data_IF_037700698495
#
_entry.id   IF_037700698495
#
_cell.length_a   1.000
_cell.length_b   1.000
_cell.length_c   1.000
_cell.angle_alpha   90.00
_cell.angle_beta   90.00
_cell.angle_gamma   90.00
#
_symmetry.space_group_name_H-M   'P 1'
#
loop_
_entity.id
_entity.type
_entity.pdbx_description
1 polymer ?
#
# COMPACT_ATOMS: atom_id res chain seq x y z
N UNK A 1 34.57 17.15 37.09
CA UNK A 1 35.99 17.70 37.02
C UNK A 1 35.84 17.90 35.82
N UNK A 2 36.13 18.97 35.30
CA UNK A 2 36.07 19.18 33.88
C UNK A 2 37.54 18.69 32.88
N UNK A 3 37.41 18.06 32.21
CA UNK A 3 38.47 18.12 31.28
C UNK A 3 38.68 18.50 30.04
N UNK A 4 39.40 19.65 29.69
CA UNK A 4 39.43 21.13 29.06
C UNK A 4 39.08 20.26 27.52
N UNK A 5 38.73 21.09 26.76
CA UNK A 5 38.13 20.73 25.30
C UNK A 5 39.20 21.56 24.49
N UNK A 6 40.57 21.14 23.82
CA UNK A 6 41.76 21.52 23.23
C UNK A 6 40.95 21.29 22.28
N UNK A 7 40.77 22.49 21.97
CA UNK A 7 40.03 23.41 20.52
C UNK A 7 41.60 23.21 19.48
N UNK A 8 41.62 22.53 18.88
CA UNK A 8 43.06 22.54 17.93
C UNK A 8 42.43 23.56 17.01
N UNK A 9 42.94 24.82 16.97
CA UNK A 9 42.59 25.64 15.49
C UNK A 9 43.33 24.76 14.68
N UNK A 10 42.84 23.89 13.66
CA UNK A 10 43.88 23.21 12.59
C UNK A 10 43.16 24.73 11.46
N UNK A 11 42.95 26.11 11.38
CA UNK A 11 42.93 27.02 10.31
C UNK A 11 43.52 26.66 9.40
N UNK A 12 44.24 25.64 8.66
CA UNK A 12 44.46 25.24 7.52
C UNK A 12 43.54 24.95 6.31
N UNK A 13 42.91 26.33 5.76
CA UNK A 13 42.60 26.13 4.48
C UNK A 13 42.68 25.59 3.61
N UNK A 14 41.86 24.37 3.49
CA UNK A 14 42.07 23.33 2.65
C UNK A 14 42.63 23.28 1.03
N UNK A 15 43.62 23.03 1.10
CA UNK A 15 44.30 23.43 -0.77
C UNK A 15 42.94 23.20 -1.54
N UNK A 16 43.35 24.17 -2.84
CA UNK A 16 42.07 24.53 -3.21
C UNK A 16 41.21 23.47 -4.11
N UNK A 17 42.48 22.16 -4.20
CA UNK A 17 41.64 21.07 -4.96
C UNK A 17 41.06 19.83 -3.97
N UNK A 18 42.12 19.71 -2.26
CA UNK A 18 40.28 19.33 -1.25
C UNK A 18 39.10 20.48 -1.25
N UNK A 19 39.45 21.61 -1.13
CA UNK A 19 38.01 22.53 -1.24
C UNK A 19 37.26 21.89 -2.07
N UNK A 20 37.40 21.79 -3.09
CA UNK A 20 36.36 21.29 -4.64
C UNK A 20 35.86 20.45 -4.29
N UNK A 21 36.97 19.30 -4.21
CA UNK A 21 36.38 17.69 -3.74
C UNK A 21 35.39 18.64 -3.07
N UNK A 22 35.86 18.46 -1.58
CA UNK A 22 34.69 18.42 -0.46
C UNK A 22 33.25 19.55 -0.53
N UNK A 23 33.30 20.29 -1.37
CA UNK A 23 32.16 21.05 -2.27
C UNK A 23 31.38 20.17 -2.95
N UNK A 24 32.26 19.09 -4.03
CA UNK A 24 31.40 18.24 -4.91
C UNK A 24 30.77 17.28 -4.44
N UNK A 25 31.56 16.28 -3.40
CA UNK A 25 30.76 15.61 -2.31
C UNK A 25 29.69 16.22 -1.25
N UNK A 26 29.97 17.24 -0.95
CA UNK A 26 28.53 17.82 -0.02
C UNK A 26 27.33 18.36 -1.47
N UNK A 27 27.66 18.55 -2.69
CA UNK A 27 26.75 19.43 -3.23
C UNK A 27 25.90 17.75 -3.91
N UNK A 28 26.69 16.66 -4.38
CA UNK A 28 26.17 15.73 -4.42
C UNK A 28 25.22 14.90 -3.38
N UNK A 29 26.11 14.58 -2.32
CA UNK A 29 24.71 14.49 -1.30
C UNK A 29 23.60 14.68 -0.86
N UNK A 30 23.74 16.25 -1.17
CA UNK A 30 22.57 16.94 -0.56
C UNK A 30 21.81 16.91 -1.57
N UNK A 31 22.05 17.15 -3.13
CA UNK A 31 21.20 16.73 -3.91
C UNK A 31 20.57 15.47 -3.81
N UNK A 32 21.00 14.40 -3.79
CA UNK A 32 20.73 13.03 -3.78
C UNK A 32 20.00 12.87 -2.48
N UNK A 33 19.80 13.40 -0.93
CA UNK A 33 18.95 13.64 -0.20
C UNK A 33 17.78 14.63 -0.78
N UNK A 34 18.08 15.64 -0.67
CA UNK A 34 16.73 16.38 -1.40
C UNK A 34 15.51 15.54 -2.57
N UNK A 35 17.15 14.88 -3.78
CA UNK A 35 15.82 13.63 -3.94
C UNK A 35 15.07 12.50 -3.80
N UNK A 36 15.76 12.14 -2.58
CA UNK A 36 14.95 11.10 -1.42
C UNK A 36 14.04 11.18 -1.36
N UNK A 37 13.99 12.58 -0.38
CA UNK A 37 13.19 13.60 0.19
C UNK A 37 11.85 13.72 -0.37
N UNK A 38 12.00 14.00 -1.92
CA UNK A 38 11.15 14.54 -2.69
C UNK A 38 10.20 13.00 -3.26
N UNK A 39 11.25 11.69 -3.20
CA UNK A 39 10.70 10.42 -4.07
C UNK A 39 9.44 10.00 -2.95
N UNK A 40 9.66 9.98 -1.44
CA UNK A 40 9.47 9.46 0.07
C UNK A 40 7.95 10.42 0.00
N UNK A 41 8.25 11.51 0.00
CA UNK A 41 6.90 12.24 -0.22
C UNK A 41 5.77 12.43 -1.18
N UNK A 42 6.50 12.34 -2.73
CA UNK A 42 5.65 11.51 -3.87
C UNK A 42 4.93 10.24 -3.62
N UNK A 43 6.12 9.27 -3.02
CA UNK A 43 5.46 7.96 -3.11
C UNK A 43 4.38 7.96 -1.75
N UNK A 44 4.01 8.66 -1.10
CA UNK A 44 2.77 8.95 0.15
C UNK A 44 1.70 9.80 -0.27
N UNK A 45 2.17 11.11 -1.32
CA UNK A 45 1.09 12.00 -1.85
C UNK A 45 0.20 11.21 -2.93
N UNK A 46 0.92 10.32 -4.06
CA UNK A 46 -0.08 9.96 -5.08
C UNK A 46 -0.47 8.94 -4.84
N UNK A 47 -0.39 7.94 -3.38
CA UNK A 47 -1.75 7.04 -3.27
C UNK A 47 -3.02 7.87 -2.62
N UNK A 48 -2.51 9.12 -1.66
CA UNK A 48 -3.62 9.61 -1.16
C UNK A 48 -4.61 10.51 -2.62
N UNK A 49 -3.58 11.54 -3.47
CA UNK A 49 -4.11 12.05 -4.37
C UNK A 49 -5.16 11.17 -5.19
N UNK A 50 -4.53 9.63 -5.51
CA UNK A 50 -5.08 8.91 -6.70
C UNK A 50 -6.55 8.72 -5.44
N UNK A 51 -6.38 8.08 -4.38
CA UNK A 51 -7.44 7.69 -3.43
C UNK A 51 -8.79 9.01 -3.57
N UNK A 52 -8.13 10.14 -3.50
CA UNK A 52 -9.34 11.00 -3.38
C UNK A 52 -10.17 11.71 -4.86
N UNK A 53 -8.99 11.36 -5.93
CA UNK A 53 -9.60 11.70 -7.18
C UNK A 53 -11.15 10.11 -7.25
N UNK A 54 -9.76 9.09 -7.10
CA UNK A 54 -11.36 8.17 -7.65
C UNK A 54 -12.33 8.28 -6.76
N UNK A 55 -12.58 8.86 -5.31
CA UNK A 55 -13.45 9.43 -4.65
C UNK A 55 -14.49 10.33 -5.61
N UNK A 56 -13.89 10.91 -5.93
CA UNK A 56 -14.55 12.35 -6.56
C UNK A 56 -15.25 12.06 -7.93
N UNK A 57 -14.24 11.35 -9.03
CA UNK A 57 -15.04 10.42 -10.11
C UNK A 57 -16.21 9.53 -9.61
N UNK A 58 -16.02 9.06 -8.58
CA UNK A 58 -17.00 8.18 -7.73
C UNK A 58 -18.41 8.50 -7.24
N UNK A 59 -18.42 9.76 -7.00
CA UNK A 59 -19.69 10.36 -6.35
C UNK A 59 -19.82 11.12 -7.34
N UNK A 60 -19.44 11.78 -8.58
CA UNK A 60 -19.70 12.16 -9.99
C UNK A 60 -20.31 11.15 -10.99
N UNK A 61 -19.83 9.89 -11.15
CA UNK A 61 -20.64 8.99 -11.72
C UNK A 61 -21.25 7.68 -10.65
N UNK A 62 -23.07 7.80 -11.78
CA UNK A 62 -23.61 6.92 -11.00
C UNK A 62 -23.55 6.09 -11.45
N UNK A 63 -23.32 4.72 -10.19
CA UNK A 63 -22.83 3.03 -10.53
C UNK A 63 -24.35 2.72 -11.20
N UNK A 64 -24.17 1.29 -11.80
CA UNK A 64 -24.86 0.86 -12.85
C UNK A 64 -24.31 -0.70 -12.58
N UNK A 65 -24.82 -1.39 -11.08
CA UNK A 65 -24.33 -2.87 -11.57
C UNK A 65 -25.62 -4.03 -12.35
N UNK A 66 -24.75 -4.36 -13.45
CA UNK A 66 -25.62 -5.29 -14.25
C UNK A 66 -25.01 -6.79 -13.66
N UNK A 67 -26.03 -7.49 -13.38
CA UNK A 67 -25.98 -8.79 -13.16
C UNK A 67 -25.58 -9.03 -11.66
N UNK A 68 -25.75 -8.03 -10.84
CA UNK A 68 -25.22 -8.26 -9.25
C UNK A 68 -26.34 -8.93 -8.05
N UNK A 69 -27.48 -9.83 -8.68
CA UNK A 69 -28.34 -10.38 -8.07
C UNK A 69 -27.67 -11.73 -7.71
N UNK A 70 -26.67 -12.40 -8.52
CA UNK A 70 -26.08 -13.03 -7.60
C UNK A 70 -24.79 -13.28 -6.81
N UNK A 71 -24.29 -12.21 -7.34
CA UNK A 71 -23.55 -11.53 -6.04
C UNK A 71 -24.34 -11.42 -4.61
N UNK A 72 -25.18 -10.21 -4.58
CA UNK A 72 -26.02 -10.06 -3.31
C UNK A 72 -27.13 -10.87 -2.85
N UNK A 73 -26.98 -12.26 -3.59
CA UNK A 73 -27.27 -13.31 -3.18
C UNK A 73 -26.74 -14.17 -1.97
N UNK A 74 -25.23 -14.47 -2.51
CA UNK A 74 -24.19 -15.22 -2.15
C UNK A 74 -23.58 -13.96 -0.90
N UNK A 75 -23.63 -12.33 -0.77
CA UNK A 75 -23.85 -12.37 0.10
C UNK A 75 -24.77 -12.42 1.05
N UNK A 76 -25.58 -12.76 1.11
CA UNK A 76 -26.82 -12.24 1.78
C UNK A 76 -26.93 -14.30 2.09
N UNK A 77 -26.54 -14.58 1.36
CA UNK A 77 -25.98 -16.25 2.20
C UNK A 77 -25.08 -16.60 2.47
N UNK A 78 -24.14 -15.39 3.30
CA UNK A 78 -23.11 -15.50 3.64
C UNK A 78 -21.62 -16.58 3.23
N UNK A 79 -21.77 -16.65 1.74
CA UNK A 79 -20.96 -17.95 1.25
C UNK A 79 -19.65 -16.83 0.89
N UNK A 80 -18.62 -18.19 1.02
CA UNK A 80 -17.58 -17.78 0.22
C UNK A 80 -17.26 -17.67 -0.97
N UNK A 81 -16.91 -16.58 -1.70
CA UNK A 81 -16.98 -16.13 -3.15
C UNK A 81 -15.54 -15.66 -3.14
N UNK A 82 -15.32 -15.99 -4.72
CA UNK A 82 -14.05 -14.89 -5.18
C UNK A 82 -14.22 -13.90 -6.25
N UNK A 83 -14.00 -12.98 -6.01
CA UNK A 83 -14.18 -11.86 -7.32
C UNK A 83 -12.81 -11.85 -8.05
N UNK A 84 -13.28 -11.92 -9.39
CA UNK A 84 -12.10 -11.64 -10.55
C UNK A 84 -12.38 -10.50 -10.86
N UNK A 85 -11.40 -9.44 -11.17
CA UNK A 85 -11.09 -8.50 -11.87
C UNK A 85 -10.19 -8.18 -13.01
N UNK A 86 -10.68 -7.57 -14.18
CA UNK A 86 -9.77 -7.05 -15.35
C UNK A 86 -8.65 -6.15 -14.59
N UNK A 87 -7.70 -5.84 -15.47
CA UNK A 87 -6.82 -5.19 -15.31
C UNK A 87 -7.11 -3.53 -15.27
N UNK A 88 -7.63 -3.83 -16.53
CA UNK A 88 -7.96 -2.20 -16.61
C UNK A 88 -8.98 -1.67 -15.60
N UNK A 89 -9.16 -2.33 -14.84
CA UNK A 89 -10.31 -1.82 -13.56
C UNK A 89 -9.92 -1.90 -12.18
N UNK A 90 -8.56 -2.24 -12.26
CA UNK A 90 -7.56 -2.19 -10.67
C UNK A 90 -7.53 -0.83 -10.14
N UNK A 91 -7.84 0.03 -11.11
CA UNK A 91 -7.25 1.67 -10.26
C UNK A 91 -8.80 1.85 -9.45
N UNK A 92 -9.93 1.15 -10.24
CA UNK A 92 -11.24 1.92 -9.56
C UNK A 92 -11.77 0.36 -8.34
N UNK A 93 -11.06 -0.54 -8.98
CA UNK A 93 -11.70 -1.52 -7.99
C UNK A 93 -11.96 -1.69 -6.52
N UNK A 94 -10.51 -0.99 -5.91
CA UNK A 94 -10.33 -0.88 -4.66
C UNK A 94 -11.58 0.58 -3.80
N UNK A 95 -12.18 1.06 -4.55
CA UNK A 95 -13.24 2.27 -4.32
C UNK A 95 -14.64 1.36 -4.61
N UNK A 96 -14.87 0.74 -5.79
CA UNK A 96 -16.12 -0.40 -5.98
C UNK A 96 -16.06 -0.84 -4.67
N UNK A 97 -14.94 -2.08 -4.33
CA UNK A 97 -15.49 -3.11 -3.40
C UNK A 97 -14.84 -2.39 -2.11
N UNK A 98 -14.78 -1.45 -1.34
CA UNK A 98 -14.78 -0.54 -0.62
C UNK A 98 -15.46 -1.27 1.09
N UNK A 99 -14.87 -1.48 2.45
CA UNK A 99 -15.05 -1.79 3.04
C UNK A 99 -15.69 -3.27 3.04
N UNK A 100 -15.20 -4.22 1.67
CA UNK A 100 -15.66 -5.32 1.93
C UNK A 100 -15.31 -6.63 2.95
N UNK A 101 -14.17 -5.65 3.25
CA UNK A 101 -13.32 -6.92 4.29
C UNK A 101 -12.55 -8.58 3.74
N UNK A 102 -12.67 -8.15 2.13
CA UNK A 102 -11.70 -8.90 1.12
C UNK A 102 -10.32 -8.49 1.00
N UNK A 103 -9.98 -9.93 0.89
CA UNK A 103 -8.32 -10.48 0.85
C UNK A 103 -8.14 -10.36 -0.63
N UNK A 104 -7.45 -9.55 -1.03
CA UNK A 104 -6.99 -8.89 -2.62
C UNK A 104 -5.92 -9.34 -2.66
N UNK A 105 -5.46 -10.23 -4.18
CA UNK A 105 -4.24 -10.88 -4.43
C UNK A 105 -3.46 -9.89 -5.20
N UNK A 106 -2.66 -9.41 -4.47
CA UNK A 106 -1.47 -8.36 -5.44
C UNK A 106 -0.31 -9.04 -5.46
N UNK A 107 0.58 -8.25 -6.55
CA UNK A 107 1.97 -8.90 -6.88
C UNK A 107 2.77 -8.16 -6.18
N UNK A 108 3.93 -9.38 -6.12
CA UNK A 108 5.06 -8.58 -5.32
C UNK A 108 6.01 -7.26 -5.57
N UNK A 109 5.27 -6.61 -6.80
CA UNK A 109 5.91 -5.73 -7.41
C UNK A 109 6.20 -4.18 -6.65
N UNK A 110 6.69 -2.94 -6.97
CA UNK A 110 6.81 -1.96 -6.50
C UNK A 110 5.66 -1.30 -7.12
N UNK A 111 4.80 -1.66 -7.87
CA UNK A 111 3.57 -1.22 -8.59
C UNK A 111 2.49 -1.91 -7.44
N UNK A 112 2.62 -3.12 -6.83
CA UNK A 112 2.00 -3.96 -5.93
C UNK A 112 2.05 -3.05 -4.44
N UNK A 113 3.08 -2.39 -4.69
CA UNK A 113 2.75 -1.82 -2.65
C UNK A 113 2.34 -0.36 -3.06
N UNK A 114 2.25 0.04 -3.88
CA UNK A 114 0.94 1.65 -4.16
C UNK A 114 -0.53 0.67 -4.14
N UNK A 115 -1.01 -0.72 -4.65
CA UNK A 115 -1.97 -0.63 -5.14
C UNK A 115 -2.10 -1.26 -3.55
N UNK A 116 -1.49 -2.05 -2.62
CA UNK A 116 -1.84 -2.76 -1.27
C UNK A 116 -2.01 -1.40 -0.42
N UNK A 117 -1.63 -0.12 -0.42
CA UNK A 117 -1.79 0.90 0.52
C UNK A 117 -2.82 1.43 -0.06
N UNK A 118 -3.45 1.85 -1.08
CA UNK A 118 -4.82 2.05 -1.51
C UNK A 118 -5.75 1.29 -0.80
N UNK A 119 -5.23 -0.50 -1.31
CA UNK A 119 -7.12 -1.52 -0.62
C UNK A 119 -6.63 -1.25 0.62
N UNK A 120 -5.55 -1.28 1.50
CA UNK A 120 -5.63 -1.32 2.94
C UNK A 120 -6.32 0.30 3.35
N UNK A 121 -5.69 1.27 2.76
CA UNK A 121 -6.84 2.37 2.60
C UNK A 121 -8.46 2.44 2.64
N UNK A 122 -9.04 1.75 1.78
CA UNK A 122 -9.87 1.42 1.49
C UNK A 122 -10.77 0.43 2.40
N UNK A 123 -9.96 0.11 3.68
CA UNK A 123 -10.84 -1.08 4.24
C UNK A 123 -10.73 -2.91 4.11
N UNK A 124 -9.75 -2.88 2.88
CA UNK A 124 -9.76 -4.40 2.87
C UNK A 124 -8.07 -4.54 3.35
N UNK A 125 -8.24 -6.09 2.86
CA UNK A 125 -6.99 -7.10 2.82
C UNK A 125 -6.34 -7.19 1.75
N UNK A 126 -5.08 -7.01 1.79
CA UNK A 126 -4.17 -7.60 0.70
C UNK A 126 -3.15 -9.08 0.86
N UNK A 127 -2.84 -9.94 0.15
CA UNK A 127 -2.23 -11.28 0.36
C UNK A 127 -1.34 -11.18 -0.79
N UNK A 128 -0.18 -11.02 -0.50
CA UNK A 128 1.51 -11.28 -1.51
C UNK A 128 1.54 -12.30 -2.44
N UNK A 129 2.04 -12.32 -3.72
CA UNK A 129 1.78 -13.22 -4.36
C UNK A 129 2.59 -13.11 -5.76
N UNK A 130 3.97 -13.34 -6.54
CA UNK A 130 4.70 -13.31 -7.50
C UNK A 130 3.95 -14.27 -8.53
N UNK A 131 3.46 -13.51 -9.44
CA UNK A 131 3.10 -14.97 -10.61
C UNK A 131 4.10 -15.91 -10.64
N UNK A 132 5.34 -16.27 -10.96
CA UNK A 132 6.41 -17.22 -10.88
C UNK A 132 6.75 -18.09 -9.58
N UNK A 133 7.00 -17.46 -8.48
CA UNK A 133 6.87 -17.99 -6.82
C UNK A 133 6.50 -18.08 -5.97
N UNK A 134 5.35 -16.94 -6.07
CA UNK A 134 4.73 -16.48 -5.03
C UNK A 134 3.31 -16.82 -5.31
N UNK A 135 3.24 -17.27 -6.47
CA UNK A 135 1.45 -17.51 -6.45
C UNK A 135 1.08 -18.00 -5.97
N UNK A 136 1.41 -19.70 -5.28
CA UNK A 136 0.78 -21.28 -5.17
C UNK A 136 0.87 -20.44 -3.78
N UNK A 137 1.55 -20.02 -2.99
CA UNK A 137 1.69 -19.78 -1.79
C UNK A 137 0.51 -18.18 -1.61
N UNK A 138 0.39 -17.45 -2.09
CA UNK A 138 -0.64 -16.26 -2.14
C UNK A 138 -2.04 -17.23 -2.65
N UNK A 139 -2.13 -18.15 -3.18
CA UNK A 139 -3.33 -18.86 -3.09
C UNK A 139 -3.51 -20.05 -2.29
N UNK A 140 -2.98 -20.58 -1.88
CA UNK A 140 -3.12 -21.12 -0.36
C UNK A 140 -3.62 -20.33 0.96
N UNK A 141 -2.80 -19.22 0.89
CA UNK A 141 -2.86 -18.09 1.67
C UNK A 141 -4.65 -17.58 1.41
N UNK A 142 -4.97 -17.25 0.60
CA UNK A 142 -6.47 -17.04 0.01
C UNK A 142 -7.72 -17.96 0.80
N UNK A 143 -6.87 -19.27 0.29
CA UNK A 143 -7.71 -20.63 0.67
C UNK A 143 -8.05 -20.30 2.13
N UNK A 144 -6.48 -20.20 3.00
CA UNK A 144 -6.47 -19.97 4.74
C UNK A 144 -7.80 -19.17 4.85
N UNK A 145 -7.55 -17.81 4.20
CA UNK A 145 -8.21 -16.98 4.38
C UNK A 145 -9.90 -16.91 4.55
N UNK A 146 -9.75 -17.81 3.41
CA UNK A 146 -11.58 -17.77 2.78
C UNK A 146 -12.44 -19.15 4.23
N UNK A 147 -11.33 -20.07 4.13
CA UNK A 147 -11.67 -20.90 5.65
C UNK A 147 -12.00 -20.28 6.81
N UNK A 148 -11.04 -19.43 7.04
CA UNK A 148 -11.04 -18.54 8.50
C UNK A 148 -12.40 -17.69 8.06
N UNK A 149 -12.55 -17.43 7.06
CA UNK A 149 -13.86 -16.18 7.07
C UNK A 149 -14.98 -17.18 7.24
N UNK A 150 -14.89 -18.15 6.62
CA UNK A 150 -16.14 -19.18 6.39
C UNK A 150 -16.83 -19.92 8.07
N UNK A 151 -15.65 -20.01 8.81
CA UNK A 151 -15.62 -20.79 10.12
C UNK A 151 -15.92 -20.02 11.12
N UNK A 152 -15.55 -18.25 10.94
CA UNK A 152 -16.13 -17.00 11.40
C UNK A 152 -17.89 -16.83 11.37
N UNK A 153 -17.78 -17.26 10.14
CA UNK A 153 -19.59 -16.75 10.09
C UNK A 153 -20.10 -17.88 10.24
N UNK A 154 -20.00 -19.27 10.25
CA UNK A 154 -20.08 -20.37 10.99
C UNK A 154 -20.83 -20.64 13.02
N UNK A 155 -19.92 -19.43 13.33
CA UNK A 155 -19.71 -19.28 14.94
C UNK A 155 -20.22 -17.89 15.12
N UNK A 156 -21.30 -17.36 14.92
CA UNK A 156 -21.69 -15.55 15.11
C UNK A 156 -21.47 -15.27 16.80
N UNK A 157 -21.28 -16.16 17.71
CA UNK A 157 -21.39 -15.74 19.12
C UNK A 157 -20.21 -15.29 19.45
N UNK A 158 -18.90 -14.67 18.94
CA UNK A 158 -17.77 -13.89 19.96
C UNK A 158 -17.61 -12.98 19.56
N UNK A 159 -18.84 -12.05 18.81
CA UNK A 159 -18.19 -10.70 18.42
C UNK A 159 -18.78 -9.30 19.57
N UNK A 160 -19.91 -10.09 20.61
CA UNK A 160 -20.80 -8.77 21.52
C UNK A 160 -19.49 -8.61 22.76
N UNK A 161 -18.45 -9.03 23.00
CA UNK A 161 -17.49 -8.97 23.94
C UNK A 161 -16.25 -7.54 23.67
N UNK A 162 -17.04 -7.03 22.95
CA UNK A 162 -15.80 -6.12 22.60
C UNK A 162 -16.66 -4.97 22.30
N UNK A 163 -16.92 -3.96 23.80
CA UNK A 163 -17.13 -2.45 23.44
C UNK A 163 -16.28 -2.06 24.63
#
# INVERSE_FOLDING_TARGET
MKRIITQKRDDEFPNSEKSRAYMEERSVTHKNEKQSLKRKFLIWFIPFLVVNLQKLIGFTSRRINIGNESIEKIRREKKPYILSIWHTNVLYSPYLNRNLGVAVLISESKDGDFINQVVHRFGNCSVRGSSSKGGSRALKALVTHLKKIFLRLLHPTVLEARH
#
